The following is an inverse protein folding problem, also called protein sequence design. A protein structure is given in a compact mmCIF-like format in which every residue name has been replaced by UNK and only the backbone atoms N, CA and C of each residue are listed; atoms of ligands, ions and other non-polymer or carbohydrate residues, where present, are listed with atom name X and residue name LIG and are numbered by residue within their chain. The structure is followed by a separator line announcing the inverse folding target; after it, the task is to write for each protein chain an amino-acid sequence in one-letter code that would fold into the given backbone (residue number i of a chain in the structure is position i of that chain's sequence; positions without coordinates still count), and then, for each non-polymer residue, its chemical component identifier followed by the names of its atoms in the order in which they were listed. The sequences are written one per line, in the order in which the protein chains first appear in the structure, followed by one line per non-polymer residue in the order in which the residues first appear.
data_IF_820017593861
#
_entry.id   IF_820017593861
#
_cell.length_a   1.000
_cell.length_b   1.000
_cell.length_c   1.000
_cell.angle_alpha   90.00
_cell.angle_beta   90.00
_cell.angle_gamma   90.00
#
_symmetry.space_group_name_H-M   'P 1'
#
loop_
_entity.id
_entity.type
_entity.pdbx_description
1 polymer ?
#
# COMPACT_ATOMS: atom_id res chain seq x y z
N UNK A 1 -68.93 43.33 -9.97
CA UNK A 1 -69.64 42.46 -8.81
C UNK A 1 -69.57 41.27 -8.67
N UNK A 2 -69.23 40.76 -7.33
CA UNK A 2 -69.85 40.15 -5.90
C UNK A 2 -70.76 38.72 -6.22
N UNK A 3 -70.79 37.75 -5.64
CA UNK A 3 -70.48 37.66 -4.22
C UNK A 3 -69.80 35.77 -4.00
N UNK A 4 -68.87 35.95 -3.44
CA UNK A 4 -68.49 35.40 -2.01
C UNK A 4 -69.74 34.01 -1.62
N UNK A 5 -68.93 32.92 -0.92
CA UNK A 5 -69.42 32.56 0.38
C UNK A 5 -69.05 30.69 0.69
N UNK A 6 -68.03 30.36 1.56
CA UNK A 6 -67.53 30.48 2.72
C UNK A 6 -68.69 29.46 3.45
N UNK A 7 -68.04 28.50 4.34
CA UNK A 7 -68.73 28.06 5.42
C UNK A 7 -67.70 26.73 5.34
N UNK A 8 -66.77 25.85 6.81
CA UNK A 8 -66.79 26.53 8.07
C UNK A 8 -66.24 25.41 8.76
N UNK A 9 -65.32 25.67 9.88
CA UNK A 9 -64.35 25.65 10.45
C UNK A 9 -64.72 24.37 11.47
N UNK A 10 -64.27 23.31 12.53
CA UNK A 10 -64.13 22.74 13.89
C UNK A 10 -62.61 22.63 14.62
N UNK A 11 -62.20 23.25 15.38
CA UNK A 11 -61.31 23.33 15.63
C UNK A 11 -61.73 22.45 17.09
N UNK A 12 -60.50 21.30 17.51
CA UNK A 12 -60.57 21.48 19.42
C UNK A 12 -59.41 21.28 19.78
N UNK A 13 -58.87 21.90 20.73
CA UNK A 13 -57.74 22.32 21.50
C UNK A 13 -57.92 21.71 22.63
N UNK A 14 -56.84 20.76 23.06
CA UNK A 14 -56.10 20.65 24.09
C UNK A 14 -54.69 20.44 24.77
N UNK A 15 -54.42 20.96 25.04
CA UNK A 15 -52.82 21.21 25.76
C UNK A 15 -52.63 19.54 26.82
N UNK A 16 -51.65 19.19 26.91
CA UNK A 16 -50.39 19.42 27.07
C UNK A 16 -49.85 18.57 28.47
N UNK A 17 -48.43 18.73 28.37
CA UNK A 17 -47.50 17.92 29.29
C UNK A 17 -46.82 16.99 28.98
N UNK A 18 -45.36 17.16 29.44
CA UNK A 18 -44.08 16.52 29.50
C UNK A 18 -43.76 15.77 29.82
N UNK A 19 -42.89 14.49 29.21
CA UNK A 19 -42.29 13.35 29.36
C UNK A 19 -41.19 13.38 28.78
N UNK A 20 -40.31 13.42 29.10
CA UNK A 20 -38.73 13.45 29.13
C UNK A 20 -38.32 11.82 28.99
N UNK A 21 -38.00 11.44 27.77
CA UNK A 21 -37.17 9.66 27.24
C UNK A 21 -36.13 10.52 26.51
N UNK A 22 -34.77 10.28 27.23
CA UNK A 22 -33.41 9.95 26.09
C UNK A 22 -33.57 8.24 25.95
N UNK A 23 -33.16 7.74 24.82
CA UNK A 23 -32.77 6.70 24.16
C UNK A 23 -32.94 6.44 23.00
N UNK A 24 -32.12 6.32 22.51
CA UNK A 24 -31.59 4.87 21.42
C UNK A 24 -31.41 5.89 19.76
N UNK A 25 -30.04 7.02 19.49
CA UNK A 25 -30.04 6.39 18.00
C UNK A 25 -28.30 5.65 17.90
N UNK A 26 -28.31 5.06 18.58
CA UNK A 26 -26.54 3.57 18.50
C UNK A 26 -27.67 2.59 17.89
N UNK A 27 -29.16 2.21 17.53
CA UNK A 27 -29.40 0.74 16.89
C UNK A 27 -29.32 0.61 15.14
N UNK A 28 -29.57 2.16 14.94
CA UNK A 28 -30.05 1.97 13.05
C UNK A 28 -28.79 2.49 11.84
N UNK A 29 -27.51 2.75 12.71
CA UNK A 29 -26.35 2.76 12.34
C UNK A 29 -25.95 1.60 11.81
N UNK A 30 -26.19 0.47 12.32
CA UNK A 30 -25.79 -1.52 12.08
C UNK A 30 -26.77 -1.79 10.86
N UNK A 31 -28.25 -1.30 11.13
CA UNK A 31 -28.65 -2.07 9.63
C UNK A 31 -28.90 -1.59 8.54
N UNK A 32 -28.21 -0.07 8.52
CA UNK A 32 -27.91 0.71 6.94
C UNK A 32 -26.66 -0.14 6.48
N UNK A 33 -25.78 -1.05 6.63
CA UNK A 33 -24.54 -1.76 6.54
C UNK A 33 -25.05 -3.20 5.42
N UNK A 34 -26.17 -3.25 5.62
CA UNK A 34 -26.52 -4.84 4.90
C UNK A 34 -27.04 -4.77 4.00
N UNK A 35 -27.40 -3.67 3.10
CA UNK A 35 -28.26 -3.92 1.96
C UNK A 35 -28.15 -3.15 0.98
N UNK A 36 -26.61 -3.04 0.93
CA UNK A 36 -26.54 -1.90 -0.37
C UNK A 36 -25.23 -2.95 -0.86
N UNK A 37 -25.28 -3.81 -2.17
CA UNK A 37 -24.64 -4.27 -3.36
C UNK A 37 -22.99 -3.86 -3.53
N UNK A 38 -22.68 -5.31 -2.38
CA UNK A 38 -21.26 -5.14 -2.02
C UNK A 38 -20.46 -6.83 -2.75
N UNK A 39 -21.24 -7.56 -3.60
CA UNK A 39 -20.86 -8.81 -3.80
C UNK A 39 -19.58 -8.57 -4.44
N UNK A 40 -19.21 -7.49 -5.13
CA UNK A 40 -18.18 -7.29 -6.34
C UNK A 40 -16.78 -6.62 -5.00
N UNK A 41 -17.05 -5.63 -4.44
CA UNK A 41 -16.47 -5.01 -3.90
C UNK A 41 -15.39 -6.19 -2.76
N UNK A 42 -16.99 -6.69 -1.90
CA UNK A 42 -16.10 -7.80 -0.58
C UNK A 42 -15.34 -8.62 -1.48
N UNK A 43 -15.45 -9.13 -2.40
CA UNK A 43 -14.38 -10.33 -3.21
C UNK A 43 -12.93 -9.65 -3.35
N UNK A 44 -13.32 -8.44 -4.20
CA UNK A 44 -11.90 -7.51 -3.93
C UNK A 44 -11.15 -6.93 -3.15
N UNK A 45 -12.10 -7.03 -1.47
CA UNK A 45 -11.10 -6.77 -0.34
C UNK A 45 -10.70 -8.03 0.13
N UNK A 46 -11.57 -9.16 -0.37
CA UNK A 46 -10.87 -10.58 0.28
C UNK A 46 -9.62 -11.12 -0.50
N UNK A 47 -9.83 -11.22 -2.06
CA UNK A 47 -8.35 -11.42 -2.23
C UNK A 47 -7.54 -10.36 -2.48
N UNK A 48 -7.44 -9.13 -2.02
CA UNK A 48 -6.58 -7.93 -2.16
C UNK A 48 -5.87 -8.53 -0.16
N UNK A 49 -6.59 -8.97 0.18
CA UNK A 49 -6.09 -9.17 1.83
C UNK A 49 -5.73 -10.21 1.46
N UNK A 50 -5.54 -11.60 0.41
CA UNK A 50 -5.41 -12.96 0.73
C UNK A 50 -3.99 -12.41 0.37
N UNK A 51 -3.80 -11.95 -0.91
CA UNK A 51 -2.21 -11.90 -0.95
C UNK A 51 -1.40 -11.34 0.20
N UNK A 52 -1.88 -10.11 0.89
CA UNK A 52 -1.29 -8.57 1.44
C UNK A 52 -0.56 -10.34 2.81
N UNK A 53 -1.48 -10.82 3.25
CA UNK A 53 -1.16 -11.77 4.36
C UNK A 53 0.22 -12.39 3.48
N UNK A 54 0.34 -13.43 2.65
CA UNK A 54 1.01 -14.12 1.62
C UNK A 54 2.50 -13.41 1.91
N UNK A 55 2.74 -12.24 1.43
CA UNK A 55 3.95 -11.80 0.80
C UNK A 55 4.06 -11.13 2.42
N UNK A 56 3.61 -10.61 3.45
CA UNK A 56 3.73 -10.06 4.90
C UNK A 56 4.35 -11.31 5.52
N UNK A 57 3.58 -12.21 6.03
CA UNK A 57 4.19 -13.90 7.06
C UNK A 57 5.19 -13.93 6.09
N UNK A 58 5.38 -14.53 4.66
CA UNK A 58 6.80 -15.06 4.51
C UNK A 58 8.12 -14.48 4.53
N UNK A 59 8.19 -13.37 4.63
CA UNK A 59 9.12 -12.41 4.75
C UNK A 59 10.03 -12.45 6.33
N UNK A 60 9.12 -12.83 7.55
CA UNK A 60 9.25 -13.14 8.27
C UNK A 60 9.25 -14.94 9.15
N UNK A 61 8.68 -15.52 8.66
CA UNK A 61 8.66 -16.77 9.17
C UNK A 61 9.17 -17.78 8.07
N UNK A 62 10.12 -17.46 7.56
CA UNK A 62 11.20 -18.92 6.84
C UNK A 62 11.61 -19.21 7.58
N UNK A 63 11.55 -21.08 7.74
CA UNK A 63 11.96 -22.20 8.50
C UNK A 63 13.43 -21.88 8.44
N UNK A 64 13.88 -21.21 7.25
CA UNK A 64 15.45 -21.07 7.69
C UNK A 64 16.19 -20.07 8.70
N UNK A 65 15.48 -19.73 9.36
CA UNK A 65 15.30 -18.53 10.61
C UNK A 65 15.38 -19.98 12.35
N UNK A 66 16.38 -18.97 13.21
CA UNK A 66 16.06 -20.10 14.56
C UNK A 66 14.98 -20.27 14.80
N UNK A 67 13.75 -20.04 14.48
CA UNK A 67 12.37 -20.28 14.92
C UNK A 67 12.73 -21.59 15.48
N UNK A 68 11.93 -22.04 16.89
CA UNK A 68 11.77 -22.89 17.49
C UNK A 68 10.07 -23.34 16.73
N UNK A 69 9.92 -24.02 15.32
CA UNK A 69 8.41 -23.77 14.93
C UNK A 69 8.38 -25.88 15.35
N UNK A 70 7.07 -25.99 15.93
CA UNK A 70 6.37 -26.99 15.64
C UNK A 70 5.53 -27.39 14.96
N UNK A 71 5.86 -28.11 13.39
CA UNK A 71 5.89 -28.31 12.14
C UNK A 71 4.28 -29.10 12.50
N UNK A 72 4.04 -29.59 13.77
CA UNK A 72 2.66 -30.79 13.72
C UNK A 72 1.42 -29.15 13.91
N UNK A 73 1.75 -28.27 14.56
CA UNK A 73 0.73 -27.20 14.59
C UNK A 73 -0.26 -26.75 13.74
N UNK A 74 -1.55 -26.35 13.80
CA UNK A 74 -2.20 -26.18 12.86
C UNK A 74 -2.01 -24.59 11.66
N UNK A 75 -1.38 -23.91 13.04
CA UNK A 75 -1.12 -22.73 12.49
C UNK A 75 -0.32 -22.71 11.01
N UNK A 76 1.10 -23.09 11.93
CA UNK A 76 2.11 -23.80 10.87
C UNK A 76 2.04 -24.92 9.58
N UNK A 77 0.83 -25.36 9.52
CA UNK A 77 0.21 -26.23 8.74
C UNK A 77 -0.40 -25.32 7.69
N UNK A 78 -1.51 -24.48 7.83
CA UNK A 78 -2.02 -23.63 7.42
C UNK A 78 -1.07 -22.77 6.03
N UNK A 79 -0.12 -22.02 7.44
CA UNK A 79 0.83 -21.31 6.59
C UNK A 79 2.26 -21.86 5.62
N UNK A 80 1.92 -23.34 5.54
CA UNK A 80 3.45 -24.40 5.16
C UNK A 80 2.65 -24.03 3.45
N UNK A 81 1.78 -24.16 3.07
CA UNK A 81 1.88 -23.94 1.43
C UNK A 81 1.85 -22.40 0.83
N UNK A 82 2.01 -21.48 2.07
CA UNK A 82 2.27 -19.98 1.34
C UNK A 82 3.40 -19.94 0.97
N UNK A 83 4.44 -20.51 1.62
CA UNK A 83 6.10 -20.85 1.55
C UNK A 83 6.49 -21.40 0.20
N UNK A 84 6.06 -21.29 -1.26
CA UNK A 84 6.09 -22.05 -2.32
C UNK A 84 7.79 -23.08 -2.02
N UNK A 85 8.48 -21.81 -2.12
CA UNK A 85 10.21 -22.66 -1.46
C UNK A 85 10.19 -23.86 -0.23
N UNK A 86 9.39 -23.82 0.39
CA UNK A 86 9.66 -25.06 1.22
C UNK A 86 8.66 -26.33 0.90
N UNK A 87 7.94 -26.11 -0.49
CA UNK A 87 7.21 -27.51 -1.13
C UNK A 87 8.40 -27.93 -1.94
N UNK A 88 9.42 -27.10 -2.53
CA UNK A 88 10.04 -27.16 -3.69
C UNK A 88 11.70 -27.80 -3.08
N UNK A 89 12.25 -27.58 -2.30
CA UNK A 89 13.33 -27.81 -1.69
C UNK A 89 13.28 -29.53 -1.49
N UNK A 90 12.30 -29.85 -0.59
CA UNK A 90 12.53 -31.55 -0.64
C UNK A 90 12.64 -32.09 -1.83
N UNK A 91 12.05 -32.07 -2.65
CA UNK A 91 12.13 -32.72 -4.12
C UNK A 91 13.63 -32.99 -4.78
N UNK A 92 14.48 -31.47 -4.39
CA UNK A 92 15.78 -31.76 -4.67
C UNK A 92 16.20 -30.48 -5.51
N UNK A 93 17.94 -30.79 -5.94
CA UNK A 93 17.57 -29.71 -6.72
C UNK A 93 17.64 -29.60 -8.32
N UNK A 94 17.13 -30.89 -8.84
CA UNK A 94 17.06 -30.90 -10.35
C UNK A 94 15.55 -30.44 -10.32
N UNK A 95 14.23 -30.58 -9.30
CA UNK A 95 13.35 -30.44 -9.30
C UNK A 95 13.00 -28.35 -9.32
N UNK A 96 13.64 -27.88 -8.06
CA UNK A 96 14.44 -26.67 -7.74
C UNK A 96 14.38 -26.13 -9.27
N UNK A 97 15.53 -26.33 -9.90
CA UNK A 97 16.20 -25.77 -11.19
C UNK A 97 14.98 -25.71 -12.06
N UNK A 98 13.91 -26.96 -12.74
CA UNK A 98 12.75 -27.28 -13.33
C UNK A 98 12.17 -26.03 -13.12
N UNK A 99 11.52 -26.14 -11.76
CA UNK A 99 10.91 -24.85 -11.78
C UNK A 99 10.85 -23.36 -11.29
N UNK A 100 12.45 -23.43 -11.65
CA UNK A 100 12.70 -21.67 -11.85
C UNK A 100 12.27 -21.58 -12.96
N UNK A 101 12.74 -22.05 -14.00
CA UNK A 101 12.68 -22.12 -15.42
C UNK A 101 10.84 -22.41 -15.84
N UNK A 102 10.34 -23.01 -15.60
CA UNK A 102 8.55 -22.66 -15.51
C UNK A 102 8.44 -21.29 -14.98
N UNK A 103 8.84 -21.16 -14.07
CA UNK A 103 8.52 -19.64 -13.28
C UNK A 103 8.95 -18.93 -14.30
N UNK A 104 9.98 -18.54 -14.75
CA UNK A 104 10.75 -17.83 -15.64
C UNK A 104 9.91 -17.93 -17.00
N UNK A 105 9.35 -18.74 -17.51
CA UNK A 105 8.95 -18.65 -18.93
C UNK A 105 7.61 -18.17 -18.56
N UNK A 106 6.93 -18.07 -17.28
CA UNK A 106 5.88 -17.77 -17.06
C UNK A 106 5.69 -16.63 -16.60
N UNK A 107 6.35 -15.69 -16.30
CA UNK A 107 7.02 -14.39 -16.03
C UNK A 107 7.28 -13.27 -17.69
N UNK A 108 8.04 -14.27 -18.29
CA UNK A 108 8.11 -13.45 -19.75
C UNK A 108 6.49 -13.77 -20.43
N UNK A 109 6.16 -15.18 -20.05
CA UNK A 109 4.45 -15.16 -21.18
C UNK A 109 3.90 -13.91 -20.65
N UNK A 110 3.43 -13.87 -19.34
CA UNK A 110 2.73 -12.87 -18.91
C UNK A 110 2.60 -11.58 -19.07
N UNK A 111 4.36 -10.87 -19.22
CA UNK A 111 4.27 -9.96 -19.76
C UNK A 111 4.15 -9.83 -21.23
N UNK A 112 4.72 -10.41 -21.85
CA UNK A 112 4.20 -10.52 -23.56
C UNK A 112 2.47 -10.43 -23.76
N UNK A 113 1.75 -11.53 -22.74
CA UNK A 113 0.32 -11.36 -22.75
C UNK A 113 -0.29 -10.25 -22.06
N UNK A 114 0.54 -9.43 -20.77
CA UNK A 114 0.11 -7.79 -20.75
C UNK A 114 -0.16 -6.66 -22.02
N UNK A 115 0.70 -6.99 -22.88
CA UNK A 115 1.11 -6.41 -23.81
C UNK A 115 -0.36 -6.49 -24.80
N UNK A 116 -1.01 -7.77 -25.25
CA UNK A 116 -1.43 -8.15 -26.31
C UNK A 116 -2.78 -8.43 -26.14
N UNK A 117 -3.09 -8.56 -24.58
CA UNK A 117 -4.59 -8.94 -24.26
C UNK A 117 -5.43 -8.21 -23.19
N UNK A 118 -6.77 -7.70 -23.89
CA UNK A 118 -7.71 -7.39 -22.85
C UNK A 118 -8.35 -8.38 -22.35
N UNK A 119 -8.87 -9.20 -21.33
CA UNK A 119 -9.48 -9.98 -20.97
C UNK A 119 -9.20 -10.63 -19.75
N UNK A 120 -9.65 -12.17 -19.54
CA UNK A 120 -9.54 -13.04 -18.30
C UNK A 120 -7.86 -13.70 -18.16
N UNK A 121 -6.83 -13.66 -18.74
CA UNK A 121 -5.72 -13.35 -18.32
C UNK A 121 -5.18 -11.96 -17.89
N UNK A 122 -5.70 -11.22 -17.82
CA UNK A 122 -5.43 -10.03 -16.73
C UNK A 122 -5.92 -10.16 -15.56
N UNK A 123 -6.36 -11.45 -14.85
CA UNK A 123 -6.07 -11.54 -13.18
C UNK A 123 -5.18 -12.16 -13.36
N UNK A 124 -4.67 -13.65 -14.06
CA UNK A 124 -3.40 -14.12 -13.85
C UNK A 124 -1.71 -13.03 -13.38
N UNK A 125 -2.05 -11.81 -14.65
CA UNK A 125 -1.29 -10.85 -14.48
C UNK A 125 -1.31 -10.17 -13.02
N UNK A 126 -2.26 -9.46 -12.83
CA UNK A 126 -2.50 -9.22 -11.43
C UNK A 126 -2.10 -9.87 -10.18
N UNK A 127 -2.88 -10.85 -10.15
CA UNK A 127 -2.04 -12.17 -9.01
C UNK A 127 -0.59 -12.13 -8.90
N UNK A 128 -0.02 -12.24 -10.48
CA UNK A 128 1.54 -12.50 -10.33
C UNK A 128 2.05 -11.23 -9.88
N UNK A 129 1.73 -10.47 -10.36
CA UNK A 129 2.74 -8.99 -10.16
C UNK A 129 2.53 -8.16 -8.78
N UNK A 130 0.84 -8.19 -8.17
CA UNK A 130 0.54 -7.51 -6.87
C UNK A 130 0.83 -8.41 -5.65
N UNK A 131 0.55 -9.64 -6.55
CA UNK A 131 0.52 -10.68 -4.63
C UNK A 131 1.50 -11.63 -4.94
N UNK A 132 1.98 -12.38 -6.28
CA UNK A 132 2.80 -13.49 -5.53
C UNK A 132 4.65 -12.81 -6.01
N UNK A 133 5.12 -11.60 -6.24
CA UNK A 133 6.15 -11.36 -6.63
C UNK A 133 6.88 -11.06 -5.63
N UNK A 134 6.64 -10.98 -4.34
CA UNK A 134 7.22 -11.00 -3.25
C UNK A 134 8.41 -12.43 -3.43
N UNK A 135 6.96 -13.09 -3.29
CA UNK A 135 7.33 -14.88 -3.50
C UNK A 135 8.47 -15.42 -4.76
N UNK A 136 7.79 -14.82 -5.88
CA UNK A 136 8.55 -15.43 -7.21
C UNK A 136 9.72 -14.71 -7.00
N UNK A 137 10.73 -13.40 -6.30
CA UNK A 137 11.35 -12.96 -6.42
C UNK A 137 12.53 -13.82 -5.27
N UNK A 138 11.64 -13.97 -4.44
CA UNK A 138 12.56 -14.70 -3.26
C UNK A 138 13.05 -16.17 -3.81
N UNK A 139 12.11 -16.90 -4.81
CA UNK A 139 12.15 -17.84 -5.20
C UNK A 139 13.27 -18.29 -5.88
N UNK A 140 13.52 -16.73 -6.71
CA UNK A 140 14.49 -17.03 -8.01
C UNK A 140 16.22 -16.42 -7.45
N UNK A 141 15.56 -15.29 -6.26
CA UNK A 141 17.19 -14.91 -5.54
C UNK A 141 17.75 -16.05 -5.12
N UNK A 142 17.41 -17.31 -4.05
CA UNK A 142 17.23 -18.17 -3.93
C UNK A 142 18.77 -19.48 -4.51
N UNK A 143 18.50 -19.28 -5.66
CA UNK A 143 19.81 -19.87 -6.34
C UNK A 143 21.28 -19.01 -6.11
N UNK A 144 21.06 -17.93 -5.82
CA UNK A 144 22.39 -16.97 -5.33
C UNK A 144 22.46 -16.94 -3.50
N UNK A 145 21.76 -18.00 -3.51
CA UNK A 145 22.03 -18.37 -1.44
C UNK A 145 23.08 -18.83 -1.26
N UNK A 146 24.74 -18.20 -1.37
CA UNK A 146 25.82 -19.02 -1.19
C UNK A 146 26.88 -18.54 -0.06
N UNK A 147 27.50 -19.95 0.60
CA UNK A 147 28.26 -19.55 1.97
C UNK A 147 29.35 -18.65 1.50
N UNK A 148 29.48 -17.81 1.54
CA UNK A 148 30.69 -16.50 1.37
C UNK A 148 31.20 -16.22 2.72
N UNK A 149 31.75 -17.49 3.47
CA UNK A 149 32.30 -17.63 4.66
C UNK A 149 33.90 -16.99 4.99
N UNK A 150 34.71 -17.64 3.50
CA UNK A 150 35.88 -17.05 3.27
C UNK A 150 36.37 -16.22 2.27
N UNK A 151 35.18 -15.25 1.93
CA UNK A 151 35.19 -14.14 0.89
C UNK A 151 35.32 -14.42 -0.35
N UNK A 152 34.78 -13.21 -1.31
CA UNK A 152 35.06 -13.03 -2.41
C UNK A 152 36.26 -14.57 -3.78
N UNK A 153 36.94 -14.35 -3.19
CA UNK A 153 38.39 -15.31 -3.24
C UNK A 153 38.66 -17.00 -3.28
N UNK A 154 37.30 -17.28 -2.67
CA UNK A 154 37.05 -18.90 -2.39
C UNK A 154 36.57 -19.38 -3.88
N UNK A 155 37.66 -20.17 -4.03
CA UNK A 155 37.53 -20.98 -6.00
C UNK A 155 36.00 -21.78 -5.30
N UNK A 156 35.93 -22.24 -4.14
CA UNK A 156 34.75 -23.68 -3.92
C UNK A 156 33.46 -23.00 -3.17
N UNK A 157 32.31 -22.08 -3.59
CA UNK A 157 31.27 -21.82 -2.51
C UNK A 157 30.34 -22.43 -2.61
N UNK A 158 30.18 -23.48 -1.80
CA UNK A 158 29.24 -24.34 -1.87
C UNK A 158 27.93 -23.26 -1.41
N UNK A 159 26.81 -24.08 -2.26
CA UNK A 159 25.00 -23.12 -1.59
C UNK A 159 24.66 -23.52 -0.47
N UNK A 160 24.08 -22.95 0.49
CA UNK A 160 23.77 -22.89 1.78
C UNK A 160 22.73 -23.57 2.14
N UNK A 161 21.94 -24.59 1.02
CA UNK A 161 21.05 -25.88 1.33
C UNK A 161 21.24 -26.69 0.51
N UNK A 162 21.69 -26.73 -0.96
CA UNK A 162 22.08 -27.49 -2.09
C UNK A 162 23.97 -27.69 -2.21
N UNK A 163 24.22 -28.37 -0.58
CA UNK A 163 25.71 -28.52 -0.25
C UNK A 163 26.86 -29.48 -1.57
N UNK A 164 26.01 -30.43 -2.37
CA UNK A 164 27.29 -30.85 -3.24
C UNK A 164 27.00 -29.32 -4.30
N UNK A 165 26.22 -28.50 -4.80
CA UNK A 165 26.60 -27.54 -5.63
C UNK A 165 27.52 -26.54 -5.37
N UNK A 166 28.46 -26.45 -6.59
CA UNK A 166 29.42 -25.28 -6.50
C UNK A 166 28.78 -24.07 -7.03
N UNK A 167 28.31 -22.66 -6.16
CA UNK A 167 28.18 -21.72 -6.65
C UNK A 167 28.77 -20.82 -8.16
N UNK A 168 30.30 -21.20 -8.03
CA UNK A 168 31.14 -20.63 -8.75
C UNK A 168 31.35 -22.09 -10.06
N UNK A 169 30.70 -22.86 -10.33
CA UNK A 169 30.76 -23.64 -11.27
C UNK A 169 29.39 -24.25 -11.71
N UNK A 170 30.27 -24.72 -13.17
CA UNK A 170 28.78 -25.39 -13.81
C UNK A 170 28.48 -27.16 -13.49
N UNK A 171 26.82 -26.77 -13.54
CA UNK A 171 25.94 -26.04 -14.19
C UNK A 171 25.56 -25.13 -14.03
N UNK A 172 25.59 -24.99 -11.94
CA UNK A 172 24.68 -23.87 -10.79
C UNK A 172 25.24 -22.70 -11.34
N UNK A 173 26.22 -21.74 -11.82
CA UNK A 173 26.25 -20.37 -12.53
C UNK A 173 25.37 -20.19 -13.44
N UNK A 174 24.84 -20.94 -14.19
CA UNK A 174 24.08 -20.68 -15.48
C UNK A 174 23.03 -20.63 -14.97
N UNK A 175 22.14 -21.75 -13.97
CA UNK A 175 21.01 -21.19 -13.49
C UNK A 175 20.76 -20.02 -12.48
N UNK A 176 21.73 -19.84 -11.49
CA UNK A 176 21.86 -18.42 -10.83
C UNK A 176 21.95 -17.22 -11.95
N UNK A 177 22.68 -16.90 -12.89
CA UNK A 177 22.97 -15.82 -14.24
C UNK A 177 21.27 -15.99 -14.30
N UNK A 178 20.47 -16.52 -15.05
CA UNK A 178 19.09 -16.56 -15.33
C UNK A 178 18.58 -16.10 -14.42
N UNK A 179 18.51 -16.74 -13.35
CA UNK A 179 17.33 -16.50 -12.39
C UNK A 179 17.41 -14.86 -11.71
N UNK A 180 18.87 -14.31 -11.67
CA UNK A 180 19.19 -13.20 -11.63
C UNK A 180 18.50 -12.57 -12.63
N UNK A 181 18.98 -12.49 -14.10
CA UNK A 181 18.28 -11.44 -15.24
C UNK A 181 16.78 -11.75 -14.94
N UNK A 182 16.41 -12.76 -14.71
CA UNK A 182 15.03 -12.81 -14.67
C UNK A 182 14.05 -11.79 -13.43
N UNK A 183 15.07 -12.39 -12.28
CA UNK A 183 14.73 -11.39 -11.22
C UNK A 183 14.85 -9.82 -11.28
N UNK A 184 15.69 -9.26 -11.97
CA UNK A 184 15.96 -8.08 -12.37
C UNK A 184 14.80 -7.40 -13.31
N UNK A 185 14.20 -8.37 -14.05
CA UNK A 185 12.86 -8.22 -15.37
C UNK A 185 11.66 -8.05 -14.07
N UNK A 186 11.55 -8.94 -13.41
CA UNK A 186 10.49 -8.77 -12.20
C UNK A 186 10.70 -8.01 -11.79
N UNK A 187 11.64 -7.29 -11.28
CA UNK A 187 11.97 -6.22 -10.43
C UNK A 187 11.52 -4.61 -11.07
N UNK A 188 12.14 -4.80 -12.20
CA UNK A 188 12.07 -3.59 -13.09
C UNK A 188 10.46 -3.34 -13.19
N UNK A 189 9.77 -4.75 -13.78
CA UNK A 189 7.87 -4.70 -14.16
C UNK A 189 6.83 -4.18 -12.70
N UNK A 190 7.57 -4.70 -11.76
CA UNK A 190 6.82 -4.69 -10.13
C UNK A 190 7.11 -3.21 -9.70
N UNK A 191 8.29 -2.25 -10.28
CA UNK A 191 8.61 -0.68 -10.11
C UNK A 191 7.85 0.08 -10.30
N UNK A 192 7.37 -0.62 -12.22
CA UNK A 192 6.28 0.47 -13.24
C UNK A 192 4.78 0.30 -12.66
N UNK A 193 4.60 -1.04 -12.46
CA UNK A 193 3.09 -1.19 -11.77
C UNK A 193 3.17 -0.62 -10.73
N UNK A 194 4.20 -0.36 -9.79
CA UNK A 194 3.74 0.32 -8.51
C UNK A 194 3.77 1.74 -9.16
N UNK A 195 4.43 2.30 -9.70
CA UNK A 195 3.69 3.48 -10.79
C UNK A 195 2.40 3.35 -11.17
N UNK A 196 2.08 2.79 -12.13
CA UNK A 196 1.04 2.43 -12.81
C UNK A 196 -0.29 2.12 -12.00
N UNK A 197 0.27 1.85 -10.55
CA UNK A 197 -0.72 2.15 -9.59
C UNK A 197 -1.50 3.33 -9.02
N UNK A 198 -0.38 4.41 -9.36
CA UNK A 198 -0.81 5.63 -8.84
C UNK A 198 -1.59 6.30 -9.84
N UNK A 199 -3.33 6.88 -8.86
CA UNK A 199 -4.16 7.20 -9.33
C UNK A 199 -4.05 8.60 -8.89
N UNK A 200 -4.50 9.67 -10.62
CA UNK A 200 -4.31 10.69 -10.30
C UNK A 200 -5.36 11.40 -9.95
N UNK A 201 -6.76 10.58 -10.61
CA UNK A 201 -8.03 11.40 -10.26
C UNK A 201 -8.28 11.17 -8.58
N UNK A 202 -8.82 12.79 -8.32
CA UNK A 202 -8.58 12.73 -6.91
C UNK A 202 -10.25 12.17 -6.18
N UNK A 203 -11.11 12.02 -6.82
CA UNK A 203 -12.42 11.32 -6.39
C UNK A 203 -12.06 9.71 -6.80
N UNK A 204 -11.35 9.06 -6.88
CA UNK A 204 -11.19 7.89 -7.77
C UNK A 204 -11.81 6.84 -6.02
N UNK A 205 -12.33 6.03 -6.45
CA UNK A 205 -12.69 5.20 -5.80
C UNK A 205 -11.62 4.01 -5.14
N UNK A 206 -10.69 3.33 -6.13
CA UNK A 206 -10.23 2.67 -5.97
C UNK A 206 -9.49 2.62 -4.43
N UNK A 207 -9.51 1.62 -3.54
CA UNK A 207 -9.00 1.27 -2.37
C UNK A 207 -7.60 1.30 -1.79
N UNK A 208 -7.10 0.93 -3.16
CA UNK A 208 -5.61 0.96 -3.38
C UNK A 208 -5.52 2.20 -3.96
N UNK A 209 -5.59 3.06 -4.50
CA UNK A 209 -5.11 4.59 -5.43
C UNK A 209 -4.09 5.47 -4.32
N UNK A 210 -2.78 5.94 -5.08
CA UNK A 210 -2.01 6.58 -4.19
C UNK A 210 -1.71 7.65 -5.48
N UNK A 211 -1.98 8.92 -4.80
CA UNK A 211 -1.61 9.83 -5.41
C UNK A 211 0.28 10.27 -5.84
N UNK A 212 0.84 9.38 -4.65
CA UNK A 212 2.45 9.98 -4.96
C UNK A 212 2.77 8.75 -5.20
N UNK A 213 3.77 8.65 -6.72
CA UNK A 213 4.28 7.11 -7.33
C UNK A 213 5.89 7.54 -6.49
N UNK A 214 6.42 8.34 -6.48
CA UNK A 214 7.74 8.47 -5.33
C UNK A 214 7.65 7.59 -4.11
N UNK A 215 6.58 8.06 -3.02
CA UNK A 215 6.33 7.25 -1.84
C UNK A 215 6.30 5.69 -2.32
N UNK A 216 5.22 5.12 -3.32
CA UNK A 216 4.83 4.15 -3.25
C UNK A 216 5.80 3.35 -4.23
N UNK A 217 6.78 4.10 -5.24
CA UNK A 217 8.18 2.83 -5.83
C UNK A 217 9.36 3.15 -4.57
N UNK A 218 9.15 4.02 -3.90
CA UNK A 218 10.51 3.81 -2.65
C UNK A 218 9.77 2.49 -1.62
N UNK A 219 9.08 2.71 -1.21
CA UNK A 219 8.53 1.32 -0.36
C UNK A 219 8.32 0.29 -1.00
N UNK A 220 8.37 0.30 -2.56
CA UNK A 220 8.64 -1.32 -3.26
C UNK A 220 9.87 -1.24 -3.17
N UNK A 221 10.87 -0.76 -3.73
CA UNK A 221 12.23 -0.91 -3.52
C UNK A 221 12.79 -1.08 -2.51
N UNK A 222 12.70 -0.81 -1.54
CA UNK A 222 12.69 -1.45 0.12
C UNK A 222 12.35 -2.55 0.80
N UNK A 223 11.39 -3.20 -0.06
CA UNK A 223 10.67 -4.21 0.31
C UNK A 223 11.51 -4.88 -0.88
N UNK A 224 11.88 -4.98 -2.20
CA UNK A 224 12.43 -5.66 -2.72
C UNK A 224 13.99 -5.83 -2.36
N UNK A 225 14.70 -4.73 -1.67
CA UNK A 225 15.88 -5.14 -1.27
C UNK A 225 15.73 -5.67 0.20
N UNK A 226 14.68 -6.18 0.85
CA UNK A 226 14.67 -6.39 1.76
C UNK A 226 14.75 -7.97 2.02
N UNK A 227 13.79 -8.00 0.46
CA UNK A 227 13.51 -9.73 0.13
C UNK A 227 15.31 -9.97 -0.04
N UNK A 228 15.82 -8.95 -1.57
CA UNK A 228 17.39 -9.76 -1.91
C UNK A 228 17.58 -9.99 -0.09
N UNK A 229 18.07 -9.09 0.45
CA UNK A 229 18.91 -9.37 1.36
C UNK A 229 18.98 -10.50 2.40
N UNK A 230 17.59 -10.55 3.03
CA UNK A 230 16.96 -11.10 3.54
C UNK A 230 17.08 -13.03 2.97
N UNK A 231 17.49 -12.96 1.14
CA UNK A 231 17.36 -14.30 0.69
C UNK A 231 19.12 -14.45 0.41
N UNK A 232 20.30 -13.68 0.37
CA UNK A 232 21.24 -13.84 -0.38
C UNK A 232 22.52 -13.80 1.37
N UNK A 233 22.12 -13.30 2.47
CA UNK A 233 22.79 -12.97 3.59
C UNK A 233 22.41 -14.02 4.70
N UNK A 234 22.37 -15.31 4.01
CA UNK A 234 22.05 -16.77 4.98
C UNK A 234 23.21 -16.89 6.27
N UNK A 235 24.64 -16.95 5.16
CA UNK A 235 26.29 -16.74 5.45
C UNK A 235 25.93 -16.29 6.85
N UNK A 236 25.28 -15.19 7.44
CA UNK A 236 25.57 -14.20 8.47
C UNK A 236 24.10 -14.17 9.16
N UNK A 237 23.76 -14.94 10.01
CA UNK A 237 22.08 -14.79 10.12
C UNK A 237 21.95 -13.47 11.04
N UNK A 238 22.87 -13.20 11.94
CA UNK A 238 23.40 -11.71 13.01
C UNK A 238 23.00 -10.71 11.71
N UNK A 239 23.46 -10.73 10.92
CA UNK A 239 23.58 -9.22 9.81
C UNK A 239 22.19 -9.52 9.18
N UNK A 240 21.91 -10.56 8.58
CA UNK A 240 20.38 -10.58 7.70
C UNK A 240 19.32 -9.67 8.70
N UNK A 241 19.31 -10.42 9.81
CA UNK A 241 18.28 -10.16 10.64
C UNK A 241 18.13 -8.79 11.23
N UNK A 242 19.35 -8.05 11.46
CA UNK A 242 19.41 -6.93 11.67
C UNK A 242 19.10 -6.10 10.65
N UNK A 243 19.52 -5.81 9.27
CA UNK A 243 18.76 -5.34 8.11
C UNK A 243 17.56 -5.73 7.96
N UNK A 244 17.09 -7.31 8.14
CA UNK A 244 15.40 -7.04 8.23
C UNK A 244 14.66 -5.90 8.70
N UNK A 245 15.28 -5.65 10.25
CA UNK A 245 14.68 -4.66 11.02
C UNK A 245 14.56 -3.44 10.37
N UNK A 246 15.77 -2.71 9.99
CA UNK A 246 16.56 -2.05 9.66
C UNK A 246 15.31 -1.32 8.28
N UNK A 247 15.40 -2.52 7.61
CA UNK A 247 14.07 -1.89 6.11
C UNK A 247 12.65 -2.08 6.74
N UNK A 248 12.43 -3.24 7.50
CA UNK A 248 11.03 -2.88 7.67
C UNK A 248 10.47 -1.61 8.70
N UNK A 249 11.91 -1.80 9.49
CA UNK A 249 11.53 0.10 10.37
C UNK A 249 11.44 1.00 9.14
N UNK A 250 11.88 1.37 8.38
CA UNK A 250 12.17 2.61 7.51
C UNK A 250 11.11 2.27 6.42
N UNK A 251 10.50 1.08 6.20
CA UNK A 251 8.98 0.37 5.19
C UNK A 251 8.00 1.24 5.99
N UNK A 252 7.85 0.95 7.37
CA UNK A 252 6.83 1.37 8.31
C UNK A 252 7.26 3.11 8.57
N UNK A 253 8.16 3.54 9.06
CA UNK A 253 8.64 4.99 9.18
C UNK A 253 8.08 5.60 7.66
N UNK A 254 8.33 5.52 6.81
CA UNK A 254 7.87 6.11 5.08
C UNK A 254 6.38 6.23 5.15
N UNK A 255 5.23 4.97 5.06
CA UNK A 255 4.28 4.79 5.74
C UNK A 255 3.65 5.48 6.58
N UNK A 256 4.04 5.65 7.99
CA UNK A 256 3.66 6.69 8.87
C UNK A 256 3.66 7.66 8.55
N UNK A 257 4.68 8.74 8.11
CA UNK A 257 4.83 9.76 7.78
C UNK A 257 4.38 10.35 6.43
N UNK A 258 4.22 9.48 5.38
CA UNK A 258 3.95 9.72 3.92
C UNK A 258 2.09 9.87 4.00
N UNK A 259 1.59 8.84 4.47
CA UNK A 259 0.27 8.47 4.62
C UNK A 259 -0.12 7.84 2.67
N UNK A 260 0.21 7.04 1.78
CA UNK A 260 0.42 7.50 0.84
C UNK A 260 -0.59 6.78 -0.25
N UNK A 261 -2.05 6.29 0.55
CA UNK A 261 -3.04 6.13 0.07
C UNK A 261 -4.09 7.48 0.09
N UNK A 262 -4.86 7.55 -0.47
CA UNK A 262 -6.48 8.37 -0.04
C UNK A 262 -7.35 7.54 0.64
N UNK A 263 -7.09 6.26 0.19
CA UNK A 263 -8.22 5.53 1.85
C UNK A 263 -7.78 5.26 3.01
N UNK A 264 -7.78 5.86 4.49
CA UNK A 264 -8.10 5.99 5.42
C UNK A 264 -7.55 4.86 6.11
N UNK A 265 -8.42 4.05 6.41
CA UNK A 265 -8.01 2.47 6.58
C UNK A 265 -7.20 1.35 5.84
N UNK A 266 -6.93 1.99 4.70
CA UNK A 266 -6.05 0.98 3.72
C UNK A 266 -4.42 1.62 4.63
N UNK A 267 -4.28 3.35 4.84
CA UNK A 267 -2.98 3.65 5.52
C UNK A 267 -2.97 2.92 6.55
N UNK A 268 -4.02 3.00 7.55
CA UNK A 268 -3.74 2.56 8.85
C UNK A 268 -3.65 0.91 9.07
N UNK A 269 -4.69 0.14 8.07
CA UNK A 269 -4.48 -1.31 8.15
C UNK A 269 -2.52 -1.85 7.53
N UNK A 270 -1.88 -0.50 6.16
CA UNK A 270 -0.59 -0.94 6.24
C UNK A 270 0.56 -0.91 6.61
N UNK A 271 0.51 0.49 7.53
CA UNK A 271 1.65 0.65 8.97
C UNK A 271 0.86 -0.68 10.06
N UNK A 272 -0.04 -0.61 10.52
CA UNK A 272 -0.05 -1.75 11.36
C UNK A 272 0.58 -3.00 11.21
N UNK A 273 0.61 -3.73 9.99
CA UNK A 273 0.64 -4.41 9.61
C UNK A 273 2.28 -5.13 9.36
N UNK A 274 2.98 -3.43 8.77
CA UNK A 274 4.08 -3.42 8.66
C UNK A 274 5.08 -3.39 9.79
N UNK A 275 4.32 -2.70 11.20
CA UNK A 275 4.51 -2.54 12.56
C UNK A 275 4.48 -4.14 13.26
N UNK A 276 3.60 -4.98 12.61
CA UNK A 276 3.57 -6.32 13.10
C UNK A 276 5.11 -6.91 12.38
N UNK A 277 5.45 -6.67 11.06
CA UNK A 277 7.21 -7.50 10.50
C UNK A 277 7.69 -6.80 11.89
N UNK A 278 7.71 -5.78 12.00
CA UNK A 278 9.01 -4.98 12.49
C UNK A 278 9.33 -5.50 13.93
N UNK A 279 8.01 -5.85 14.49
CA UNK A 279 7.81 -6.59 16.10
C UNK A 279 8.65 -7.84 15.82
N UNK A 280 8.22 -8.52 14.83
CA UNK A 280 8.79 -10.12 14.41
C UNK A 280 10.10 -10.01 13.59
N UNK A 281 10.58 -9.38 13.83
CA UNK A 281 12.06 -8.91 13.02
C UNK A 281 12.67 -8.79 14.11
N UNK A 282 12.43 -8.02 15.17
CA UNK A 282 13.28 -7.34 16.54
C UNK A 282 12.78 -9.00 17.77
N UNK A 283 12.21 -9.38 17.75
CA UNK A 283 12.11 -10.60 18.05
C UNK A 283 13.09 -12.07 17.44
N UNK A 284 13.20 -12.10 16.59
CA UNK A 284 14.18 -12.82 15.85
C UNK A 284 15.56 -12.31 15.80
N UNK A 285 15.93 -11.06 15.71
CA UNK A 285 17.44 -10.41 16.73
C UNK A 285 17.85 -10.54 17.70
N UNK A 286 16.49 -10.46 18.96
CA UNK A 286 16.91 -11.29 19.52
C UNK A 286 17.30 -12.38 20.22
N UNK A 287 16.74 -13.30 18.90
CA UNK A 287 17.10 -14.83 19.07
C UNK A 287 18.49 -15.09 18.60
N UNK A 288 19.23 -14.64 17.68
CA UNK A 288 20.14 -14.27 16.73
C UNK A 288 21.40 -13.82 17.73
N UNK A 289 21.37 -12.99 18.26
CA UNK A 289 22.02 -12.34 19.08
C UNK A 289 22.54 -12.90 20.00
N UNK A 290 21.59 -13.35 21.00
CA UNK A 290 21.52 -13.76 21.90
C UNK A 290 22.28 -15.34 21.73
N UNK A 291 22.12 -16.08 21.06
CA UNK A 291 22.27 -17.20 20.42
C UNK A 291 21.47 -18.56 21.13
N UNK A 292 20.10 -17.95 21.08
CA UNK A 292 18.67 -18.56 21.73
C UNK A 292 17.93 -19.44 21.04
N UNK A 293 19.03 -20.03 19.75
CA UNK A 293 18.37 -21.19 18.95
C UNK A 293 18.53 -22.48 19.80
N UNK A 294 17.63 -22.84 19.42
CA UNK A 294 17.25 -24.42 20.04
C UNK A 294 16.57 -24.33 21.28
N UNK A 295 16.82 -23.44 22.41
CA UNK A 295 16.65 -23.22 23.50
C UNK A 295 14.93 -23.14 24.22
N UNK A 296 14.91 -23.35 25.06
CA UNK A 296 13.02 -23.17 25.67
C UNK A 296 12.55 -21.43 25.50
N UNK A 297 13.88 -20.65 25.76
CA UNK A 297 13.27 -19.61 25.70
C UNK A 297 13.05 -19.06 23.63
N UNK A 298 13.84 -19.78 22.96
CA UNK A 298 13.63 -19.35 21.66
C UNK A 298 12.24 -20.16 21.12
N UNK A 299 11.35 -21.26 22.15
CA UNK A 299 9.87 -21.21 22.12
C UNK A 299 8.98 -20.65 22.81
N UNK A 300 9.50 -20.10 23.87
CA UNK A 300 8.80 -19.08 24.40
C UNK A 300 8.56 -17.98 23.37
N UNK A 301 10.18 -17.37 22.81
CA UNK A 301 9.85 -16.35 22.11
C UNK A 301 9.10 -16.45 20.49
N UNK A 302 8.75 -17.68 20.42
CA UNK A 302 8.15 -18.32 19.02
C UNK A 302 6.72 -17.82 19.41
N UNK A 303 6.28 -18.31 20.60
CA UNK A 303 4.92 -17.88 20.75
C UNK A 303 4.84 -16.56 21.17
N UNK A 304 5.37 -16.18 21.68
CA UNK A 304 5.24 -14.33 21.59
C UNK A 304 5.00 -13.99 20.61
N UNK A 305 5.72 -14.10 19.85
CA UNK A 305 5.43 -13.41 17.63
C UNK A 305 3.89 -13.80 18.09
N UNK A 306 3.59 -15.00 17.93
CA UNK A 306 2.06 -15.56 17.62
C UNK A 306 1.03 -14.58 17.84
N UNK A 307 1.31 -14.75 19.70
CA UNK A 307 0.23 -13.38 20.08
C UNK A 307 0.72 -12.03 19.83
N UNK A 308 1.43 -12.14 20.05
CA UNK A 308 2.03 -10.08 20.03
C UNK A 308 2.07 -9.73 18.75
N UNK A 309 1.87 -10.15 17.79
CA UNK A 309 1.35 -10.00 16.25
C UNK A 309 0.52 -9.21 16.24
N UNK A 310 -0.70 -9.45 16.84
CA UNK A 310 -2.00 -8.27 16.73
C UNK A 310 -1.84 -7.15 17.46
N UNK A 311 -1.97 -6.94 18.78
CA UNK A 311 -1.41 -5.82 19.79
C UNK A 311 -0.10 -5.36 18.79
N UNK A 312 0.80 -5.32 18.19
CA UNK A 312 1.51 -4.11 17.35
C UNK A 312 0.74 -4.60 16.15
N UNK A 313 0.05 -5.04 15.98
CA UNK A 313 -0.80 -4.33 14.43
C UNK A 313 -1.67 -3.00 15.04
N UNK A 314 -2.37 -3.52 16.09
CA UNK A 314 -3.26 -2.56 16.30
C UNK A 314 -2.60 -1.25 16.59
N UNK A 315 -1.27 -1.51 17.72
CA UNK A 315 -0.43 -0.02 17.71
C UNK A 315 0.16 0.27 16.90
N UNK A 316 0.19 -0.15 15.38
CA UNK A 316 0.80 0.28 14.65
C UNK A 316 -0.77 0.96 13.51
N UNK A 317 -1.56 0.37 13.61
CA UNK A 317 -2.73 1.28 12.97
C UNK A 317 -3.21 2.46 14.04
N UNK A 318 -3.00 2.69 15.66
CA UNK A 318 -3.49 3.32 16.44
C UNK A 318 -2.28 4.52 16.43
N UNK A 319 -1.10 4.38 15.33
CA UNK A 319 -0.18 5.25 15.38
C UNK A 319 -0.40 5.97 14.33
N UNK A 320 -1.52 5.08 13.57
CA UNK A 320 -1.37 5.93 11.97
C UNK A 320 -2.46 6.62 11.76
N UNK A 321 -3.84 6.13 12.96
CA UNK A 321 -4.39 7.23 12.98
C UNK A 321 -4.50 8.13 13.84
N UNK A 322 -3.78 8.82 14.91
CA UNK A 322 -3.24 9.61 15.70
C UNK A 322 -2.44 10.36 14.81
N UNK A 323 -1.74 9.63 13.67
CA UNK A 323 -0.86 10.51 12.60
C UNK A 323 -1.49 11.52 11.75
N UNK A 324 -2.77 10.46 11.02
CA UNK A 324 -3.72 11.08 10.29
C UNK A 324 -4.40 12.11 11.36
N UNK A 325 -4.56 12.16 12.04
CA UNK A 325 -5.45 12.96 12.97
C UNK A 325 -4.89 14.47 12.94
N UNK A 326 -3.78 14.19 13.11
CA UNK A 326 -2.34 15.03 13.63
C UNK A 326 -2.25 16.05 12.36
N UNK A 327 -2.36 15.56 11.52
CA UNK A 327 -1.74 16.34 9.95
C UNK A 327 -3.38 16.50 9.21
N UNK A 328 -4.58 16.17 9.86
CA UNK A 328 -6.12 16.84 9.46
C UNK A 328 -6.37 18.41 10.36
N UNK A 329 -5.26 18.19 11.48
CA UNK A 329 -6.04 19.63 12.64
C UNK A 329 -5.91 20.90 12.02
N UNK A 330 -5.65 21.20 10.77
CA UNK A 330 -5.67 22.49 10.42
C UNK A 330 -6.77 22.55 9.14
N UNK A 331 -7.72 21.63 9.07
CA UNK A 331 -8.80 21.29 8.65
C UNK A 331 -9.75 22.15 9.00
N UNK A 332 -10.07 22.15 10.52
CA UNK A 332 -10.89 23.27 11.08
C UNK A 332 -11.14 24.73 10.99
N UNK A 333 -9.91 25.15 10.71
CA UNK A 333 -9.21 26.93 10.13
C UNK A 333 -9.63 26.53 9.07
N UNK A 334 -9.45 25.84 7.99
CA UNK A 334 -9.59 26.31 6.59
C UNK A 334 -10.75 25.90 6.30
N UNK A 335 -11.95 25.34 6.79
CA UNK A 335 -13.34 25.35 6.77
C UNK A 335 -13.98 27.03 7.61
N UNK A 336 -13.03 27.31 8.51
CA UNK A 336 -13.48 28.64 8.97
C UNK A 336 -13.31 29.68 8.50
N UNK A 337 -11.98 29.43 7.52
CA UNK A 337 -11.35 30.51 6.44
C UNK A 337 -12.24 30.70 5.14
N UNK A 338 -13.18 29.61 4.85
CA UNK A 338 -13.34 29.31 3.33
C UNK A 338 -14.75 30.25 3.95
N UNK A 339 -15.39 30.15 4.55
CA UNK A 339 -16.64 30.89 5.42
C UNK A 339 -16.76 31.88 5.12
N UNK A 340 -15.23 33.09 5.36
CA UNK A 340 -15.06 34.54 5.55
C UNK A 340 -15.04 35.06 3.87
N UNK A 341 -15.53 36.10 3.35
CA UNK A 341 -15.50 36.04 2.13
C UNK A 341 -13.87 36.94 2.41
N UNK A 342 -13.28 37.66 2.86
CA UNK A 342 -11.81 38.19 2.63
C UNK A 342 -10.92 36.91 2.77
N UNK A 343 -10.70 36.10 3.53
CA UNK A 343 -10.20 34.87 2.89
C UNK A 343 -10.11 34.27 1.56
N UNK A 344 -11.75 34.10 0.93
CA UNK A 344 -11.36 33.97 -0.66
C UNK A 344 -10.84 34.97 -1.75
N UNK A 345 -10.66 36.30 -1.03
CA UNK A 345 -9.93 37.51 -2.11
C UNK A 345 -8.19 37.32 -1.59
N UNK A 346 -7.91 36.73 -0.63
CA UNK A 346 -6.58 36.76 -0.18
C UNK A 346 -5.92 35.72 0.21
N UNK A 347 -6.02 34.08 -0.70
CA UNK A 347 -6.14 32.80 -0.50
C UNK A 347 -4.47 32.52 0.28
N UNK A 348 -3.21 33.35 -0.27
CA UNK A 348 -2.17 32.86 0.03
C UNK A 348 -2.04 33.62 1.94
N UNK A 349 -2.47 33.88 2.29
CA UNK A 349 -2.03 34.25 3.82
C UNK A 349 -3.80 33.57 4.93
N UNK A 350 -4.34 32.60 4.26
CA UNK A 350 -5.35 31.64 5.06
C UNK A 350 -4.49 30.85 6.09
N UNK A 351 -3.86 30.08 5.29
CA UNK A 351 -2.99 28.78 5.80
C UNK A 351 -1.54 28.85 4.94
N UNK A 352 -0.84 28.86 6.19
CA UNK A 352 0.83 28.40 5.93
C UNK A 352 1.44 27.21 5.76
N UNK A 353 1.00 26.27 4.54
CA UNK A 353 1.50 25.47 4.03
C UNK A 353 2.86 25.49 3.99
N UNK A 354 3.36 24.18 4.79
CA UNK A 354 4.81 23.69 5.08
C UNK A 354 5.51 23.25 3.77
N UNK A 355 4.45 22.18 3.06
CA UNK A 355 4.83 21.97 1.96
C UNK A 355 3.77 21.68 1.05
N UNK A 356 3.91 21.49 -0.56
CA UNK A 356 3.03 21.03 -1.43
C UNK A 356 2.17 19.42 -0.76
N UNK A 357 2.89 18.57 -0.26
CA UNK A 357 2.42 17.48 -0.06
C UNK A 357 1.02 17.64 1.22
N UNK A 358 1.57 18.58 1.82
CA UNK A 358 0.46 18.91 3.03
C UNK A 358 -0.76 19.35 2.24
N UNK A 359 -0.92 20.29 1.07
CA UNK A 359 -2.13 20.76 0.39
C UNK A 359 -2.61 19.32 0.08
N UNK A 360 -1.87 18.49 -0.54
CA UNK A 360 -2.56 17.42 -1.22
C UNK A 360 -3.45 16.23 -0.14
N UNK A 361 -2.64 16.10 1.50
CA UNK A 361 -3.48 15.30 1.76
C UNK A 361 -4.88 16.47 2.72
N UNK A 362 -4.49 17.43 2.50
CA UNK A 362 -6.02 18.39 3.29
C UNK A 362 -6.67 18.32 2.46
N UNK A 363 -6.87 18.46 0.93
CA UNK A 363 -7.46 18.40 -0.06
C UNK A 363 -8.40 16.69 -0.13
N UNK A 364 -7.47 15.85 0.12
CA UNK A 364 -8.13 14.75 0.47
C UNK A 364 -9.69 14.85 1.09
N UNK A 365 -9.96 15.66 2.11
CA UNK A 365 -11.24 16.27 2.78
C UNK A 365 -12.10 15.80 1.39
N UNK A 366 -12.01 16.39 0.06
CA UNK A 366 -13.07 16.42 -0.90
C UNK A 366 -13.46 14.60 -1.23
N UNK A 367 -13.07 13.89 -0.49
CA UNK A 367 -13.58 12.65 -1.10
C UNK A 367 -14.33 12.11 -0.19
N UNK A 368 -15.95 12.89 -0.25
CA UNK A 368 -17.16 12.36 0.16
C UNK A 368 -18.09 12.08 -0.94
N UNK A 369 -18.26 10.81 -0.80
CA UNK A 369 -19.41 10.45 -1.72
C UNK A 369 -20.78 10.70 -1.11
N UNK A 370 -22.02 10.71 -1.92
CA UNK A 370 -23.52 10.51 -1.24
C UNK A 370 -23.90 9.18 -1.34
N UNK A 371 -25.04 8.45 -1.17
CA UNK A 371 -25.46 7.40 -1.00
C UNK A 371 -25.37 7.00 -2.82
N UNK A 372 -25.85 7.91 -3.92
CA UNK A 372 -26.18 7.53 -5.13
C UNK A 372 -24.33 7.26 -5.47
N UNK A 373 -23.36 7.48 -4.77
CA UNK A 373 -21.91 7.69 -5.14
C UNK A 373 -22.16 9.01 -6.45
N UNK A 374 -22.62 10.17 -6.16
CA UNK A 374 -22.22 11.22 -6.84
C UNK A 374 -20.57 11.96 -5.56
N UNK A 375 -20.36 12.57 -5.59
CA UNK A 375 -19.10 13.23 -4.78
C UNK A 375 -19.93 14.62 -4.97
N UNK A 376 -19.63 14.84 -2.84
CA UNK A 376 -20.63 15.66 -2.64
C UNK A 376 -20.12 16.72 -2.61
N UNK A 377 -20.83 18.56 -2.98
CA UNK A 377 -20.73 19.29 -3.88
C UNK A 377 -19.75 20.49 -2.81
N UNK A 378 -20.46 20.15 -1.35
CA UNK A 378 -19.99 21.19 -0.34
C UNK A 378 -18.33 20.81 0.00
N UNK A 379 -18.15 19.54 0.06
CA UNK A 379 -16.51 18.53 0.02
C UNK A 379 -15.61 18.92 -0.98
N UNK A 380 -16.36 18.79 -2.44
CA UNK A 380 -15.49 19.35 -3.58
C UNK A 380 -15.08 20.59 -3.54
N UNK A 381 -16.02 21.75 -3.19
CA UNK A 381 -16.04 23.09 -3.48
C UNK A 381 -14.73 23.63 -2.12
N UNK A 382 -14.50 22.83 -1.04
CA UNK A 382 -13.62 23.16 0.10
C UNK A 382 -12.48 22.11 -0.02
N UNK A 383 -12.53 21.12 -1.11
CA UNK A 383 -11.32 20.50 -1.90
C UNK A 383 -10.34 21.48 -2.63
N UNK A 384 -11.15 22.46 -3.07
CA UNK A 384 -10.91 23.74 -4.24
C UNK A 384 -10.40 24.42 -4.07
N UNK A 385 -10.54 25.19 -2.66
CA UNK A 385 -10.45 26.00 -1.84
C UNK A 385 -9.16 25.62 -1.25
N UNK A 386 -8.96 24.60 -0.62
CA UNK A 386 -7.29 23.95 -0.45
C UNK A 386 -6.18 23.75 -1.45
N UNK A 387 -6.95 23.64 -2.31
CA UNK A 387 -5.99 23.73 -3.72
C UNK A 387 -5.47 24.30 -4.35
N UNK A 388 -5.76 25.80 -4.17
CA UNK A 388 -6.34 27.29 -4.60
C UNK A 388 -5.08 28.09 -3.32
N UNK A 389 -5.55 27.87 -2.17
CA UNK A 389 -4.78 28.03 -1.03
C UNK A 389 -3.27 27.87 -1.47
N UNK A 390 -3.52 26.77 -1.67
CA UNK A 390 -2.11 25.78 -1.98
C UNK A 390 -1.41 26.09 -2.91
N UNK A 391 -1.77 26.61 -3.95
CA UNK A 391 -1.09 27.21 -5.45
C UNK A 391 -0.93 28.41 -4.51
N UNK A 392 -1.33 29.19 -4.43
CA UNK A 392 -1.38 30.71 -4.19
C UNK A 392 -0.07 30.86 -3.54
N UNK A 393 0.37 29.58 -2.57
CA UNK A 393 1.45 29.92 -1.63
C UNK A 393 2.74 29.25 -2.37
N UNK A 394 2.40 28.18 -3.29
CA UNK A 394 3.54 27.44 -3.88
C UNK A 394 3.68 27.45 -5.76
N UNK A 395 3.35 28.83 -6.07
CA UNK A 395 3.30 29.29 -7.36
C UNK A 395 4.41 28.63 -7.92
N UNK A 396 3.58 27.69 -9.03
CA UNK A 396 4.94 26.90 -9.58
C UNK A 396 5.54 25.78 -9.55
N UNK A 397 4.33 24.70 -8.27
CA UNK A 397 4.87 23.83 -7.96
C UNK A 397 4.08 22.80 -9.10
N UNK A 398 4.93 22.28 -9.92
CA UNK A 398 4.19 21.00 -11.27
C UNK A 398 3.39 20.26 -10.49
N UNK A 399 3.39 19.51 -9.56
CA UNK A 399 2.81 18.41 -8.85
C UNK A 399 1.58 19.18 -8.04
N UNK A 400 1.54 20.53 -7.93
CA UNK A 400 0.19 20.66 -7.46
C UNK A 400 -0.95 21.33 -8.49
N UNK A 401 -0.10 21.86 -9.77
CA UNK A 401 -0.67 22.34 -10.75
C UNK A 401 -1.09 21.03 -11.59
N UNK A 402 -0.84 19.76 -11.59
CA UNK A 402 -1.02 18.60 -12.26
C UNK A 402 -2.59 18.17 -11.31
N UNK A 403 -2.38 18.35 -10.17
CA UNK A 403 -3.22 17.89 -9.38
C UNK A 403 -4.66 18.48 -9.17
N UNK A 404 -4.09 20.01 -9.47
CA UNK A 404 -5.38 20.97 -9.70
C UNK A 404 -6.04 21.06 -11.42
N UNK A 405 -5.17 20.21 -12.12
CA UNK A 405 -5.61 20.00 -13.53
C UNK A 405 -6.76 18.97 -13.55
N UNK A 406 -6.32 17.56 -12.90
CA UNK A 406 -6.94 16.56 -12.29
C UNK A 406 -8.43 16.75 -11.57
N UNK A 407 -8.29 17.67 -10.78
CA UNK A 407 -9.56 18.46 -10.35
C UNK A 407 -10.61 19.08 -11.02
N UNK A 408 -10.27 19.40 -12.28
CA UNK A 408 -11.14 20.12 -13.03
C UNK A 408 -11.44 19.09 -13.91
N UNK A 409 -10.82 18.03 -14.46
CA UNK A 409 -11.17 17.10 -15.50
C UNK A 409 -12.55 16.35 -14.62
N UNK A 410 -12.26 16.10 -13.37
CA UNK A 410 -12.95 14.68 -12.68
C UNK A 410 -13.89 15.99 -12.51
N UNK A 411 -14.19 16.77 -11.20
CA UNK A 411 -15.08 17.19 -10.76
C UNK A 411 -15.75 18.17 -11.02
N UNK A 412 -15.11 19.26 -11.71
CA UNK A 412 -15.63 20.79 -12.52
C UNK A 412 -15.82 20.09 -14.05
N UNK A 413 -15.36 18.82 -14.73
CA UNK A 413 -15.73 18.92 -16.09
C UNK A 413 -15.61 19.79 -16.77
N UNK A 414 -14.01 20.55 -17.11
CA UNK A 414 -13.46 21.08 -17.09
C UNK A 414 -12.41 21.45 -18.04
N UNK A 415 -12.21 20.86 -19.18
CA UNK A 415 -11.03 20.64 -20.23
C UNK A 415 -10.36 21.76 -20.46
N UNK A 416 -10.55 22.62 -20.74
CA UNK A 416 -10.17 23.88 -20.64
C UNK A 416 -9.12 24.84 -19.63
N UNK A 417 -9.72 24.58 -18.64
CA UNK A 417 -8.99 25.01 -17.09
C UNK A 417 -8.22 24.27 -16.78
N UNK A 418 -8.43 22.86 -17.39
CA UNK A 418 -7.50 21.95 -16.95
C UNK A 418 -6.45 21.67 -17.94
N UNK A 419 -6.42 22.16 -19.14
CA UNK A 419 -5.18 22.75 -19.98
C UNK A 419 -4.11 23.45 -19.89
N UNK A 420 -5.20 24.21 -19.20
CA UNK A 420 -4.51 25.82 -18.87
C UNK A 420 -2.92 25.54 -17.66
N UNK A 421 -3.94 24.68 -16.64
CA UNK A 421 -3.48 24.14 -15.59
C UNK A 421 -1.96 23.02 -16.30
N UNK A 422 -2.13 22.08 -16.64
CA UNK A 422 -0.83 21.59 -17.44
C UNK A 422 -0.03 22.32 -18.47
N UNK A 423 -0.63 23.40 -19.21
CA UNK A 423 0.50 24.20 -19.46
C UNK A 423 1.23 25.36 -18.43
N UNK A 424 1.08 25.20 -17.60
CA UNK A 424 1.45 26.29 -16.19
C UNK A 424 2.69 25.23 -15.77
N UNK A 425 2.28 24.06 -15.94
CA UNK A 425 3.02 22.51 -14.99
C UNK A 425 4.10 22.58 -15.47
N UNK A 426 4.19 22.49 -17.58
CA UNK A 426 5.34 22.68 -18.12
C UNK A 426 5.96 23.62 -17.83
N UNK A 427 5.74 24.78 -17.84
CA UNK A 427 6.61 25.94 -17.56
C UNK A 427 7.32 26.09 -16.40
N UNK A 428 6.62 25.59 -15.45
CA UNK A 428 7.49 25.51 -13.89
C UNK A 428 8.48 24.36 -13.94
N UNK A 429 8.56 23.38 -14.84
CA UNK A 429 9.68 22.24 -15.04
C UNK A 429 8.95 21.28 -14.52
N UNK A 430 8.94 20.14 -15.40
CA UNK A 430 8.86 18.49 -14.81
C UNK A 430 9.84 17.69 -14.51
N UNK A 431 9.75 16.81 -13.20
CA UNK A 431 10.36 15.79 -12.79
C UNK A 431 10.07 15.10 -13.63
N UNK A 432 10.65 13.56 -13.22
CA UNK A 432 10.37 12.63 -14.07
C UNK A 432 9.37 11.64 -13.75
N UNK A 433 9.02 11.82 -12.63
CA UNK A 433 7.35 11.51 -11.97
C UNK A 433 6.26 12.68 -12.77
N UNK A 434 6.36 13.74 -12.52
CA UNK A 434 5.59 14.80 -13.02
C UNK A 434 5.33 14.54 -14.21
N UNK A 435 6.03 14.46 -15.59
CA UNK A 435 6.59 13.72 -16.59
C UNK A 435 5.42 12.77 -16.69
N UNK A 436 5.60 11.67 -16.37
CA UNK A 436 4.80 10.73 -16.53
C UNK A 436 3.28 10.79 -16.44
N UNK A 437 2.81 11.62 -15.10
CA UNK A 437 1.67 12.00 -14.22
C UNK A 437 1.02 13.11 -15.62
N UNK A 438 1.79 14.01 -16.10
CA UNK A 438 1.26 15.15 -16.99
C UNK A 438 0.93 14.01 -18.25
N UNK A 439 1.59 13.05 -18.69
CA UNK A 439 1.12 12.50 -20.13
C UNK A 439 -0.04 12.17 -19.80
N UNK A 440 -0.32 10.90 -18.71
CA UNK A 440 -1.37 10.31 -18.13
C UNK A 440 -2.32 11.32 -17.74
N UNK A 441 -2.38 12.05 -17.12
CA UNK A 441 -3.43 13.53 -17.47
C UNK A 441 -3.92 13.97 -19.35
N UNK A 442 -2.63 14.07 -19.57
CA UNK A 442 -2.85 14.14 -21.26
C UNK A 442 -3.71 13.64 -21.81
N UNK A 443 -3.88 12.09 -21.99
CA UNK A 443 -4.16 10.71 -22.09
C UNK A 443 -5.18 10.52 -22.40
N UNK A 444 -5.69 11.14 -20.90
CA UNK A 444 -7.24 11.20 -20.56
C UNK A 444 -8.13 12.51 -21.05
N UNK A 445 -7.74 12.77 -21.65
CA UNK A 445 -8.62 13.80 -22.41
C UNK A 445 -8.95 13.20 -24.03
N UNK A 446 -8.68 12.53 -24.20
CA UNK A 446 -8.71 11.59 -25.87
C UNK A 446 -9.46 10.32 -25.52
#
# INVERSE_FOLDING_TARGET
MSESQSSAAHSYSSAGVSESEAGSEHGDALNALQDGGGDEDITDLLEGNRGLREAMFRVVFNTGFSWAIQRDNWAFKAIRPLLFRLLIIPLGYKSYVTAVYVISALIVLSLALAVWLVGSLQMLTLVMWSIAWVSIMDYLIFMANCQWTHGLAARNVAHAVFTDQNCLAMPHLVHMVVAGLVALLLGAVVMLMAVGECDLNPLTRSLLAAPDGTTASRVVALKMVMVILSTVITFSPTNQCVIMVICAGLITLQLLSSVPYYCDWINLAWVGLWCGIVYTCVLLNIIELKGLAGTPAAHTLTWAVLWGIFPSVLLGAAASAARLQWLRRPLARLHEAQADPESLRDPKHVYLFSSPWEVEILSRSMRRWDWDGVPVPEATEFGEFVLMCGMARHPGNSALLISYANFFIEARHDAQNARTQLQLATKAGLGPMEELFHFKTQVGFG
#
